data_IF_703727332868
#
_entry.id   IF_703727332868
#
_cell.length_a   1.000
_cell.length_b   1.000
_cell.length_c   1.000
_cell.angle_alpha   90.00
_cell.angle_beta   90.00
_cell.angle_gamma   90.00
#
_symmetry.space_group_name_H-M   'P 1'
#
loop_
_entity.id
_entity.type
_entity.pdbx_description
1 polymer ?
#
# COMPACT_ATOMS: atom_id res chain seq x y z
N UNK A 1 -7.56 16.57 4.37
CA UNK A 1 -8.11 16.16 2.97
C UNK A 1 -8.99 14.89 2.97
N UNK A 2 -9.60 14.13 1.71
CA UNK A 2 -10.59 13.04 2.13
C UNK A 2 -9.12 11.99 2.11
N UNK A 3 -9.52 10.83 2.93
CA UNK A 3 -8.77 9.81 2.60
C UNK A 3 -8.33 9.03 1.50
N UNK A 4 -7.31 9.04 0.77
CA UNK A 4 -7.31 7.97 -0.67
C UNK A 4 -6.60 6.64 -0.11
N UNK A 5 -6.57 6.03 -0.99
CA UNK A 5 -6.70 4.05 -0.88
C UNK A 5 -5.38 4.26 -2.01
N UNK A 6 -4.53 4.04 -1.80
CA UNK A 6 -3.35 3.41 -3.37
C UNK A 6 -2.81 1.99 -2.94
N UNK A 7 -2.72 1.47 -4.36
CA UNK A 7 -2.50 0.01 -4.71
C UNK A 7 -1.65 -0.09 -5.57
N UNK A 8 -0.76 -0.83 -6.19
CA UNK A 8 0.32 -0.86 -7.16
C UNK A 8 -0.74 -1.98 -8.18
N UNK A 9 -1.28 -0.98 -9.36
CA UNK A 9 -1.53 -1.78 -10.32
C UNK A 9 -0.59 -2.78 -11.04
N UNK A 10 -0.36 -3.98 -11.39
CA UNK A 10 0.61 -4.64 -11.63
C UNK A 10 0.51 -4.85 -13.50
N UNK A 11 -1.04 -4.47 -13.77
CA UNK A 11 -1.17 -4.52 -15.50
C UNK A 11 -0.32 -2.99 -15.76
N UNK A 12 -0.90 -1.90 -15.17
CA UNK A 12 -0.52 -1.09 -15.23
C UNK A 12 0.85 0.10 -15.20
N UNK A 13 1.16 -0.96 -14.35
CA UNK A 13 2.73 -0.52 -13.70
C UNK A 13 2.66 0.77 -13.13
N UNK A 14 1.52 1.15 -12.12
CA UNK A 14 1.35 2.35 -11.81
C UNK A 14 0.69 2.26 -10.58
N UNK A 15 0.98 3.15 -9.37
CA UNK A 15 -0.42 3.26 -8.52
C UNK A 15 -1.66 3.66 -8.54
N UNK A 16 -2.43 2.71 -8.32
CA UNK A 16 -3.60 3.07 -8.82
C UNK A 16 -4.20 4.29 -7.33
N UNK A 17 -4.83 5.29 -7.56
CA UNK A 17 -5.57 5.92 -6.44
C UNK A 17 -6.58 5.88 -6.40
N UNK A 18 -7.58 5.45 -5.36
CA UNK A 18 -9.07 5.59 -5.04
C UNK A 18 -9.17 6.75 -3.81
N UNK A 19 -10.67 7.49 -4.36
CA UNK A 19 -11.40 7.83 -3.69
C UNK A 19 -12.69 7.39 -3.69
N UNK A 20 -13.37 7.90 -2.53
CA UNK A 20 -15.21 7.60 -2.63
C UNK A 20 -15.37 5.93 -3.21
N UNK A 21 -14.58 5.26 -3.17
CA UNK A 21 -14.62 3.72 -3.75
C UNK A 21 -14.27 3.91 -5.41
N UNK A 22 -14.00 4.76 -5.95
CA UNK A 22 -13.65 5.04 -7.47
C UNK A 22 -12.24 5.52 -7.82
N UNK A 23 -11.22 4.56 -8.38
CA UNK A 23 -10.24 5.12 -9.16
C UNK A 23 -10.39 6.51 -9.67
N UNK A 24 -9.83 7.30 -8.94
CA UNK A 24 -9.94 8.75 -9.37
C UNK A 24 -8.00 9.70 -9.81
N UNK A 25 -7.24 8.38 -9.84
CA UNK A 25 -6.06 8.94 -10.05
C UNK A 25 -5.00 7.38 -10.79
N UNK A 26 -3.83 7.65 -11.64
CA UNK A 26 -3.05 6.67 -11.73
C UNK A 26 -1.54 7.43 -12.05
N UNK A 27 -0.97 7.16 -10.45
CA UNK A 27 0.31 7.84 -10.61
C UNK A 27 1.96 6.73 -10.51
N UNK A 28 2.92 7.32 -10.75
CA UNK A 28 4.20 6.67 -10.62
C UNK A 28 4.65 7.07 -9.61
N UNK A 29 4.70 8.26 -8.91
CA UNK A 29 5.14 8.09 -7.30
C UNK A 29 3.49 8.86 -6.44
N UNK A 30 3.61 9.04 -4.92
CA UNK A 30 3.18 9.71 -4.49
C UNK A 30 3.12 9.47 -2.51
N UNK A 31 2.72 10.28 -1.92
CA UNK A 31 3.42 10.15 -0.30
C UNK A 31 1.98 10.17 -0.03
N UNK A 32 1.45 9.10 0.89
CA UNK A 32 -0.12 9.35 1.79
C UNK A 32 1.08 9.52 3.50
N UNK A 33 0.43 10.28 4.11
CA UNK A 33 0.34 10.34 5.70
C UNK A 33 -0.91 10.12 6.81
N UNK A 34 -0.48 9.54 7.92
CA UNK A 34 -1.43 8.88 8.72
C UNK A 34 -2.06 7.66 7.95
N UNK A 35 -0.99 6.97 7.63
CA UNK A 35 -1.23 5.29 6.96
C UNK A 35 -1.85 4.45 7.46
N UNK A 36 -2.51 3.61 6.66
CA UNK A 36 -3.74 2.55 7.69
C UNK A 36 -3.08 1.90 6.20
N UNK A 37 -2.54 0.35 6.85
CA UNK A 37 -2.48 -0.67 6.06
C UNK A 37 -3.26 -1.89 5.77
N UNK A 38 -4.51 -1.88 4.93
CA UNK A 38 -5.23 -3.30 4.75
C UNK A 38 -5.24 -3.91 3.98
N UNK A 39 -5.54 -5.64 4.55
CA UNK A 39 -5.11 -6.70 3.89
C UNK A 39 -6.30 -7.74 4.34
N UNK A 40 -7.35 -7.71 3.76
CA UNK A 40 -8.37 -7.97 3.60
C UNK A 40 -8.07 -9.81 3.07
N UNK A 41 -8.15 -10.78 4.48
CA UNK A 41 -8.17 -12.41 4.51
C UNK A 41 -8.59 -12.79 3.65
N UNK A 42 -10.06 -12.86 3.70
CA UNK A 42 -11.44 -13.27 3.35
C UNK A 42 -11.10 -13.32 1.40
N UNK A 43 -10.93 -12.65 0.99
CA UNK A 43 -10.61 -11.93 -0.88
C UNK A 43 -8.95 -12.37 -0.72
N UNK A 44 -7.98 -12.36 0.06
CA UNK A 44 -6.33 -13.03 0.03
C UNK A 44 -6.98 -14.54 -0.33
N UNK A 45 -7.64 -15.38 0.42
CA UNK A 45 -7.97 -16.85 0.44
C UNK A 45 -8.85 -17.30 -0.86
N UNK A 46 -9.92 -16.67 -1.08
CA UNK A 46 -10.26 -16.67 -2.73
C UNK A 46 -9.41 -16.54 -3.19
N UNK A 47 -8.43 -15.13 -4.01
CA UNK A 47 -7.61 -15.05 -4.68
C UNK A 47 -6.31 -16.42 -5.27
N UNK A 48 -6.28 -16.13 -3.51
CA UNK A 48 -5.05 -17.70 -3.74
C UNK A 48 -5.44 -18.84 -4.42
N UNK A 49 -6.89 -19.39 -3.86
CA UNK A 49 -7.41 -20.39 -4.44
C UNK A 49 -8.11 -20.22 -5.98
N UNK A 50 -8.73 -19.51 -6.63
CA UNK A 50 -9.07 -19.16 -7.72
C UNK A 50 -8.06 -18.48 -8.70
N UNK A 51 -6.93 -17.75 -8.44
CA UNK A 51 -6.11 -17.28 -9.47
C UNK A 51 -6.85 -15.75 -9.64
N UNK A 52 -8.11 -15.34 -8.93
CA UNK A 52 -8.71 -14.28 -9.05
C UNK A 52 -7.64 -13.08 -8.77
N UNK A 53 -7.77 -12.08 -9.53
CA UNK A 53 -7.04 -10.82 -9.14
C UNK A 53 -7.43 -9.49 -8.53
N UNK A 54 -8.73 -9.67 -7.84
CA UNK A 54 -9.55 -8.47 -6.76
C UNK A 54 -8.29 -7.93 -6.43
N UNK A 55 -8.56 -6.66 -5.75
CA UNK A 55 -7.88 -5.87 -4.94
C UNK A 55 -8.05 -6.23 -3.62
N UNK A 56 -7.52 -6.83 -3.11
CA UNK A 56 -7.48 -7.16 -1.87
C UNK A 56 -5.84 -6.51 -0.60
N UNK A 57 -5.82 -5.94 -1.10
CA UNK A 57 -4.38 -5.29 -0.06
C UNK A 57 -4.46 -3.76 -0.90
N UNK A 58 -4.40 -2.92 0.02
CA UNK A 58 -4.19 -0.84 -0.07
C UNK A 58 -3.81 -0.56 1.03
N UNK A 59 -3.43 0.94 1.05
CA UNK A 59 -3.09 1.77 2.01
C UNK A 59 -3.68 3.10 1.97
N UNK A 60 -4.29 3.26 2.88
CA UNK A 60 -5.26 3.80 3.02
C UNK A 60 -4.59 5.61 3.82
N UNK A 61 -4.25 7.12 3.41
CA UNK A 61 -3.99 7.87 3.96
C UNK A 61 -4.41 9.17 3.48
N UNK A 62 -3.94 10.24 3.85
CA UNK A 62 -4.26 11.44 3.58
C UNK A 62 -2.77 12.34 2.29
N UNK A 63 -3.16 12.52 1.61
CA UNK A 63 -1.92 13.54 0.59
C UNK A 63 -0.85 13.54 0.49
N UNK A 64 0.14 13.69 0.79
CA UNK A 64 1.21 14.56 1.16
C UNK A 64 2.66 14.73 0.62
N UNK A 65 2.98 15.75 0.87
CA UNK A 65 4.00 16.31 0.11
C UNK A 65 5.29 15.12 0.03
N UNK A 66 6.24 15.20 -0.76
CA UNK A 66 7.23 14.37 -0.96
C UNK A 66 8.17 14.82 0.24
N UNK A 67 8.13 14.18 1.20
CA UNK A 67 9.17 14.54 2.09
C UNK A 67 10.66 14.22 2.27
N UNK A 68 11.76 14.39 2.05
CA UNK A 68 12.65 13.65 2.61
C UNK A 68 12.91 12.85 3.50
N UNK A 69 12.90 11.83 3.65
CA UNK A 69 12.63 10.91 4.79
C UNK A 69 14.09 10.11 5.01
N UNK A 70 15.05 10.20 5.80
CA UNK A 70 16.31 9.48 5.72
C UNK A 70 16.16 7.49 6.39
N UNK A 71 14.79 7.44 7.18
CA UNK A 71 14.78 6.76 7.89
C UNK A 71 13.38 5.97 7.61
N UNK A 72 13.74 5.54 6.19
CA UNK A 72 12.07 4.92 5.42
C UNK A 72 12.04 3.14 5.63
N UNK A 73 11.87 2.68 5.87
CA UNK A 73 11.95 0.88 5.98
C UNK A 73 10.75 0.62 4.80
N UNK A 74 11.46 -0.38 3.88
CA UNK A 74 10.60 -1.15 2.86
C UNK A 74 9.66 -1.92 3.05
N UNK A 75 8.34 -1.46 3.22
CA UNK A 75 7.23 -2.53 2.98
C UNK A 75 6.40 -2.98 2.13
N UNK A 76 5.88 -4.42 2.43
CA UNK A 76 4.86 -4.54 1.32
C UNK A 76 4.47 -6.25 1.84
N UNK A 77 3.26 -6.14 0.45
CA UNK A 77 2.08 -7.20 0.85
C UNK A 77 2.73 -8.50 0.07
N UNK A 78 2.53 -9.83 0.61
CA UNK A 78 2.76 -10.94 -0.20
C UNK A 78 1.27 -11.50 -0.16
N UNK A 79 0.81 -12.42 -1.25
CA UNK A 79 -0.46 -13.12 -1.45
C UNK A 79 -0.35 -14.33 -0.60
N UNK A 80 0.63 -14.89 -0.30
CA UNK A 80 0.89 -16.37 -0.05
C UNK A 80 1.20 -15.94 1.77
N UNK A 81 1.16 -14.47 2.13
CA UNK A 81 0.84 -14.67 3.67
C UNK A 81 0.32 -13.28 3.84
N UNK A 82 -0.10 -13.08 5.23
CA UNK A 82 -1.09 -12.39 5.75
C UNK A 82 -0.33 -11.14 6.27
N UNK A 83 -1.23 -10.07 5.86
CA UNK A 83 -0.55 -8.80 6.19
C UNK A 83 0.11 -7.88 5.50
N UNK A 84 0.36 -6.93 6.05
CA UNK A 84 1.66 -6.37 5.18
C UNK A 84 2.81 -6.13 6.45
N UNK A 85 3.71 -6.33 5.91
CA UNK A 85 5.16 -6.32 6.54
C UNK A 85 6.30 -5.35 6.15
N UNK A 86 6.76 -5.30 7.15
CA UNK A 86 8.02 -4.52 7.40
C UNK A 86 9.59 -5.56 6.71
N UNK A 87 10.28 -5.14 5.57
CA UNK A 87 11.46 -5.96 4.96
C UNK A 87 12.52 -6.32 6.07
N UNK A 88 12.74 -5.62 6.48
CA UNK A 88 13.72 -5.12 7.57
C UNK A 88 14.22 -6.31 8.40
N UNK A 89 12.29 -6.72 9.41
CA UNK A 89 12.04 -7.37 10.62
C UNK A 89 11.08 -8.48 10.19
N UNK A 90 10.27 -8.54 8.96
CA UNK A 90 9.40 -9.21 8.85
C UNK A 90 7.88 -9.55 9.49
N UNK A 91 7.78 -8.60 10.55
CA UNK A 91 6.84 -8.30 11.24
C UNK A 91 5.74 -7.43 10.48
N UNK A 92 4.33 -8.36 10.63
CA UNK A 92 3.07 -7.76 10.37
C UNK A 92 3.04 -6.40 10.72
N UNK A 93 2.77 -5.30 9.78
CA UNK A 93 2.61 -4.03 10.72
C UNK A 93 1.01 -3.91 9.77
N UNK A 94 0.15 -2.50 10.44
CA UNK A 94 -1.06 -1.93 10.30
C UNK A 94 -1.43 -0.48 9.82
N UNK A 95 -0.40 0.23 10.59
CA UNK A 95 -0.07 1.47 10.52
C UNK A 95 1.39 2.12 9.95
N UNK A 96 1.12 3.25 9.45
CA UNK A 96 2.57 4.25 9.50
C UNK A 96 2.14 6.02 9.18
N UNK A 97 3.35 6.41 9.96
CA UNK A 97 2.93 7.74 10.08
C UNK A 97 3.54 8.42 8.46
N UNK A 98 3.83 7.63 7.78
CA UNK A 98 4.34 8.24 6.08
C UNK A 98 4.12 6.90 5.14
N UNK A 99 3.74 6.62 4.54
CA UNK A 99 4.11 5.85 3.44
C UNK A 99 4.81 6.51 1.72
N UNK A 100 5.91 6.92 1.17
CA UNK A 100 6.01 6.75 0.22
C UNK A 100 6.07 5.31 -0.77
N UNK A 101 5.48 5.81 -2.40
CA UNK A 101 4.96 4.92 -3.24
C UNK A 101 6.07 5.32 -4.12
N UNK A 102 6.96 4.26 -4.82
CA UNK A 102 8.06 4.25 -6.00
C UNK A 102 7.74 4.13 -7.17
N UNK A 103 8.35 4.51 -8.36
CA UNK A 103 7.74 3.86 -9.50
C UNK A 103 8.09 2.31 -9.86
N UNK A 104 9.13 1.77 -8.95
CA UNK A 104 9.16 0.35 -9.49
C UNK A 104 8.02 -0.57 -8.41
N UNK A 105 7.09 -0.08 -7.90
CA UNK A 105 5.52 -0.43 -7.19
C UNK A 105 6.09 -0.84 -5.53
N UNK A 106 7.47 -0.33 -5.15
CA UNK A 106 8.09 -0.45 -3.81
C UNK A 106 7.01 0.60 -2.95
N UNK A 107 7.12 0.70 -1.61
CA UNK A 107 6.34 1.05 -0.47
C UNK A 107 7.10 1.20 0.45
N UNK A 108 7.57 2.27 1.01
CA UNK A 108 8.58 3.09 1.98
C UNK A 108 7.86 3.46 3.12
N UNK A 109 7.93 3.14 4.42
CA UNK A 109 7.29 3.28 5.55
C UNK A 109 8.00 3.87 6.71
N UNK A 110 7.63 5.65 7.14
CA UNK A 110 7.96 5.99 8.50
C UNK A 110 7.47 5.10 9.40
N UNK A 111 7.86 4.92 10.63
CA UNK A 111 7.69 4.42 11.60
C UNK A 111 6.09 3.29 11.24
N UNK A 112 6.91 2.21 10.88
CA UNK A 112 5.24 1.31 10.77
C UNK A 112 5.35 0.08 11.71
N UNK A 113 4.36 0.34 12.41
CA UNK A 113 3.60 -0.75 13.29
C UNK A 113 2.22 -1.20 13.04
#
# INVERSE_FOLDING_TARGET
MPAVQAYWNRTRRLWSVRAGGLVVAYEQTLALAGCRLHAGESTRLRCVRTGDRDVHAWIAGELADEACLEALVRIGYRPAETGFRRRDTDQIITRAELVRFAPDGSAWALNPR
#
